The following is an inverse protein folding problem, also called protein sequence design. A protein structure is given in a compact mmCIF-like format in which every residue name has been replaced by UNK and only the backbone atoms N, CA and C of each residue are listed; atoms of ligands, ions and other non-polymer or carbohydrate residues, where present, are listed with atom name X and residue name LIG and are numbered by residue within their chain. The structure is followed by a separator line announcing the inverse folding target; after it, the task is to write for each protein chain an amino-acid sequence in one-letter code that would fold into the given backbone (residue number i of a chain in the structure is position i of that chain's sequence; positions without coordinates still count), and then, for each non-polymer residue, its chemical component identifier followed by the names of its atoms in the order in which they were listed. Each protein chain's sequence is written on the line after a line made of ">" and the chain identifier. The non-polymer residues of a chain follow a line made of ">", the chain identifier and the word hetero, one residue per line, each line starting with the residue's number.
data_IF_213180717790
#
_entry.id   IF_213180717790
#
_cell.length_a   1.000
_cell.length_b   1.000
_cell.length_c   1.000
_cell.angle_alpha   90.00
_cell.angle_beta   90.00
_cell.angle_gamma   90.00
#
_symmetry.space_group_name_H-M   'P 1'
#
loop_
_entity.id
_entity.type
_entity.pdbx_description
1 polymer ?
#
# COMPACT_ATOMS: atom_id res chain seq x y z
N UNK A 1 -19.67 21.42 -29.12
CA UNK A 1 -18.69 20.30 -28.90
C UNK A 1 -18.93 20.14 -27.32
N UNK A 2 -19.66 20.76 -26.68
CA UNK A 2 -19.95 20.37 -25.17
C UNK A 2 -21.01 19.33 -25.12
N UNK A 3 -21.58 18.67 -26.32
CA UNK A 3 -22.57 17.95 -26.15
C UNK A 3 -22.10 16.35 -27.09
N UNK A 4 -21.21 16.71 -27.56
CA UNK A 4 -20.64 15.52 -27.85
C UNK A 4 -19.69 14.59 -27.24
N UNK A 5 -18.92 15.45 -26.16
CA UNK A 5 -18.31 15.15 -25.20
C UNK A 5 -19.40 14.45 -24.30
N UNK A 6 -20.64 15.23 -24.22
CA UNK A 6 -21.39 14.69 -22.67
C UNK A 6 -21.99 13.25 -22.81
N UNK A 7 -22.20 13.03 -24.60
CA UNK A 7 -23.01 11.57 -25.33
C UNK A 7 -22.08 10.99 -25.06
N UNK A 8 -20.38 11.08 -25.36
CA UNK A 8 -19.30 10.19 -25.43
C UNK A 8 -19.11 9.74 -23.84
N UNK A 9 -19.33 10.73 -23.22
CA UNK A 9 -19.00 9.94 -21.51
C UNK A 9 -20.32 9.08 -20.87
N UNK A 10 -21.35 9.69 -21.34
CA UNK A 10 -22.54 9.05 -21.16
C UNK A 10 -22.85 7.50 -21.74
N UNK A 11 -22.59 7.32 -23.03
CA UNK A 11 -22.19 5.77 -23.75
C UNK A 11 -21.16 5.75 -22.85
N UNK A 12 -20.03 5.86 -22.79
CA UNK A 12 -19.16 5.27 -22.23
C UNK A 12 -19.11 4.92 -20.69
N UNK A 13 -19.69 5.48 -19.95
CA UNK A 13 -20.35 5.10 -18.60
C UNK A 13 -21.42 3.55 -18.54
N UNK A 14 -22.16 3.53 -19.97
CA UNK A 14 -22.81 2.68 -20.28
C UNK A 14 -21.96 1.24 -20.63
N UNK A 15 -20.97 1.47 -21.96
CA UNK A 15 -19.63 0.44 -21.70
C UNK A 15 -19.44 -0.72 -20.61
N UNK A 16 -18.72 0.71 -19.66
CA UNK A 16 -18.32 -0.19 -18.30
C UNK A 16 -19.25 -0.67 -17.72
N UNK A 17 -20.75 -0.45 -17.39
CA UNK A 17 -21.54 -0.81 -16.56
C UNK A 17 -21.90 -2.57 -16.83
N UNK A 18 -21.94 -2.27 -18.86
CA UNK A 18 -22.61 -3.47 -19.11
C UNK A 18 -20.87 -4.75 -19.44
N UNK A 19 -20.26 -4.13 -19.23
CA UNK A 19 -18.67 -5.33 -19.05
C UNK A 19 -19.14 -6.48 -18.01
N UNK A 20 -18.72 -7.79 -18.04
CA UNK A 20 -18.79 -8.58 -17.45
C UNK A 20 -17.58 -8.38 -16.45
N UNK A 21 -17.03 -9.09 -15.01
CA UNK A 21 -16.36 -8.96 -14.27
C UNK A 21 -15.15 -9.47 -15.19
N UNK A 22 -15.06 -10.83 -15.66
CA UNK A 22 -14.07 -11.48 -16.79
C UNK A 22 -13.30 -10.28 -17.69
N UNK A 23 -14.30 -9.66 -18.36
CA UNK A 23 -13.56 -8.47 -19.10
C UNK A 23 -12.97 -7.62 -18.36
N UNK A 24 -13.22 -7.31 -17.90
CA UNK A 24 -12.39 -6.01 -16.71
C UNK A 24 -11.63 -6.64 -16.25
N UNK A 25 -11.24 -7.41 -15.70
CA UNK A 25 -9.98 -8.15 -15.16
C UNK A 25 -8.97 -8.66 -16.60
N UNK A 26 -9.03 -8.64 -17.72
CA UNK A 26 -8.43 -9.43 -18.80
C UNK A 26 -7.77 -7.73 -19.16
N UNK A 27 -9.24 -6.67 -19.03
CA UNK A 27 -8.29 -5.63 -19.55
C UNK A 27 -7.31 -4.89 -18.52
N UNK A 28 -6.94 -5.81 -17.40
CA UNK A 28 -6.07 -4.65 -15.93
C UNK A 28 -4.95 -5.89 -16.36
N UNK A 29 -5.12 -6.83 -16.69
CA UNK A 29 -4.03 -7.98 -17.06
C UNK A 29 -3.22 -8.06 -18.60
N UNK A 30 -3.60 -7.18 -19.71
CA UNK A 30 -3.15 -6.83 -20.56
C UNK A 30 -2.49 -5.84 -21.54
N UNK A 31 -3.06 -5.18 -22.29
CA UNK A 31 -2.22 -4.11 -22.33
C UNK A 31 -2.75 -3.25 -22.04
N UNK A 32 -2.85 -2.48 -21.04
CA UNK A 32 -3.37 -0.90 -20.04
C UNK A 32 -3.52 -0.03 -21.24
N UNK A 33 -5.05 0.19 -21.67
CA UNK A 33 -5.37 1.43 -22.23
C UNK A 33 -5.96 2.79 -21.47
N UNK A 34 -6.02 3.47 -21.81
CA UNK A 34 -6.20 4.92 -21.22
C UNK A 34 -7.08 4.73 -19.57
N UNK A 35 -7.66 3.79 -20.05
CA UNK A 35 -9.01 3.15 -19.08
C UNK A 35 -8.76 2.48 -17.43
N UNK A 36 -7.61 2.41 -17.88
CA UNK A 36 -7.11 0.88 -16.97
C UNK A 36 -7.49 1.65 -15.46
N UNK A 37 -7.62 2.69 -14.81
CA UNK A 37 -8.23 3.37 -14.02
C UNK A 37 -9.72 3.50 -13.98
N UNK A 38 -10.34 3.67 -14.79
CA UNK A 38 -12.26 3.56 -14.63
C UNK A 38 -12.51 2.30 -14.39
N UNK A 39 -11.89 1.22 -15.40
CA UNK A 39 -11.67 -0.23 -14.91
C UNK A 39 -11.44 -0.62 -13.59
N UNK A 40 -9.97 -0.24 -12.91
CA UNK A 40 -10.18 -0.41 -11.69
C UNK A 40 -10.89 0.22 -10.68
N UNK A 41 -11.43 1.13 -10.89
CA UNK A 41 -12.45 1.77 -9.83
C UNK A 41 -13.76 1.06 -10.17
N UNK A 42 -14.32 0.59 -10.98
CA UNK A 42 -15.68 -0.25 -11.63
C UNK A 42 -15.28 -1.66 -10.67
N UNK A 43 -14.33 -2.31 -10.91
CA UNK A 43 -14.05 -3.61 -10.15
C UNK A 43 -13.83 -3.12 -8.68
N UNK A 44 -13.05 -2.46 -7.85
CA UNK A 44 -13.26 -1.64 -7.11
C UNK A 44 -14.44 -1.37 -6.29
N UNK A 45 -15.56 -1.09 -7.00
CA UNK A 45 -16.72 -0.88 -6.43
C UNK A 45 -17.48 -1.97 -6.75
N UNK A 46 -17.45 -2.68 -7.27
CA UNK A 46 -18.17 -4.36 -7.47
C UNK A 46 -17.82 -5.02 -6.42
N UNK A 47 -16.51 -5.14 -5.98
CA UNK A 47 -16.12 -5.36 -4.68
C UNK A 47 -15.98 -6.92 -3.86
N UNK A 48 -16.70 -7.61 -5.25
CA UNK A 48 -16.88 -9.39 -5.08
C UNK A 48 -15.86 -10.21 -4.93
N UNK A 49 -15.96 -11.29 -4.01
CA UNK A 49 -14.40 -12.02 -3.73
C UNK A 49 -13.49 -12.40 -4.74
N UNK A 50 -14.48 -12.77 -6.05
CA UNK A 50 -14.29 -12.48 -7.36
C UNK A 50 -13.16 -12.04 -7.92
N UNK A 51 -13.31 -10.74 -7.50
CA UNK A 51 -12.50 -9.13 -7.85
C UNK A 51 -11.07 -9.46 -7.49
N UNK A 52 -11.28 -9.56 -5.65
CA UNK A 52 -10.67 -9.87 -4.76
C UNK A 52 -9.44 -10.78 -4.79
N UNK A 53 -10.26 -12.30 -5.71
CA UNK A 53 -9.03 -12.95 -5.81
C UNK A 53 -8.53 -13.26 -6.85
N UNK A 54 -9.07 -12.65 -8.24
CA UNK A 54 -8.47 -12.13 -9.33
C UNK A 54 -7.29 -11.23 -9.31
N UNK A 55 -7.49 -9.80 -8.16
CA UNK A 55 -6.43 -8.76 -8.03
C UNK A 55 -5.20 -9.57 -7.20
N UNK A 56 -5.35 -10.18 -6.58
CA UNK A 56 -4.48 -11.44 -5.72
C UNK A 56 -4.10 -12.16 -6.86
N UNK A 57 -4.26 -12.86 -7.98
CA UNK A 57 -3.52 -13.48 -8.63
C UNK A 57 -2.76 -12.16 -9.61
N UNK A 58 -3.31 -11.24 -10.16
CA UNK A 58 -2.85 -10.18 -10.69
C UNK A 58 -1.69 -9.64 -10.61
N UNK A 59 -1.56 -9.69 -9.04
CA UNK A 59 -0.17 -9.33 -8.10
C UNK A 59 0.90 -9.80 -9.21
N UNK A 60 0.72 -10.84 -9.52
CA UNK A 60 1.87 -11.84 -10.22
C UNK A 60 2.50 -11.38 -11.77
N UNK A 61 1.23 -10.95 -12.35
CA UNK A 61 1.57 -10.43 -13.90
C UNK A 61 2.80 -10.18 -14.06
N UNK A 62 3.24 -10.51 -15.03
CA UNK A 62 4.89 -10.21 -15.89
C UNK A 62 4.66 -8.59 -16.11
N UNK A 63 3.75 -8.21 -16.30
CA UNK A 63 3.92 -6.30 -16.46
C UNK A 63 3.90 -5.94 -15.31
N UNK A 64 4.46 -4.89 -14.96
CA UNK A 64 3.85 -4.20 -13.55
C UNK A 64 3.35 -2.98 -13.21
N UNK A 65 2.42 -2.63 -14.02
CA UNK A 65 1.66 -1.63 -14.57
C UNK A 65 0.59 -2.68 -14.25
N UNK A 66 0.08 -3.79 -14.53
CA UNK A 66 -0.68 -4.20 -14.28
C UNK A 66 -0.85 -5.23 -12.65
N UNK A 67 0.12 -5.12 -12.06
CA UNK A 67 0.46 -5.42 -10.96
C UNK A 67 0.33 -4.20 -10.10
N UNK A 68 0.52 -3.21 -10.25
CA UNK A 68 0.14 -1.51 -9.83
C UNK A 68 -1.74 -1.14 -9.85
N UNK A 69 -2.29 -1.85 -10.69
CA UNK A 69 -3.63 -2.33 -10.94
C UNK A 69 -4.12 -2.94 -10.25
N UNK A 70 -3.81 -3.88 -10.07
CA UNK A 70 -4.19 -4.96 -9.47
C UNK A 70 -3.78 -4.15 -7.74
N UNK A 71 -3.24 -3.85 -6.98
CA UNK A 71 -2.52 -3.22 -5.78
C UNK A 71 -3.57 -2.34 -5.52
N UNK A 72 -3.89 -1.11 -6.42
CA UNK A 72 -4.36 -0.26 -6.53
C UNK A 72 -6.12 -0.52 -6.50
N UNK A 73 -6.87 -1.01 -6.93
CA UNK A 73 -8.05 -2.15 -6.87
C UNK A 73 -8.24 -2.85 -5.94
N UNK A 74 -7.04 -3.22 -5.17
CA UNK A 74 -7.54 -4.00 -3.77
C UNK A 74 -7.34 -2.66 -2.57
N UNK A 75 -6.95 -1.94 -2.59
CA UNK A 75 -6.85 -0.90 -2.04
C UNK A 75 -8.11 -0.01 -2.10
N UNK A 76 -8.91 -0.09 -2.91
CA UNK A 76 -9.99 1.12 -3.55
C UNK A 76 -11.11 -0.04 -2.70
N UNK A 77 -11.31 -1.34 -2.73
CA UNK A 77 -12.23 -2.15 -2.35
C UNK A 77 -12.45 -1.75 -0.91
N UNK A 78 -13.54 -1.97 -0.60
CA UNK A 78 -14.51 -1.68 1.07
C UNK A 78 -13.87 -3.24 1.40
N UNK A 79 -14.08 -4.47 1.27
CA UNK A 79 -13.73 -5.70 1.52
C UNK A 79 -12.63 -6.14 1.24
N UNK A 80 -11.32 -5.27 1.78
CA UNK A 80 -10.05 -5.57 0.81
C UNK A 80 -9.11 -6.07 2.13
N UNK A 81 -9.86 -6.72 3.05
CA UNK A 81 -8.42 -7.47 4.32
C UNK A 81 -7.83 -8.63 3.60
N UNK A 82 -8.11 -9.29 3.17
CA UNK A 82 -7.86 -10.67 2.24
C UNK A 82 -6.86 -10.68 1.13
N UNK A 83 -6.73 -9.18 0.77
CA UNK A 83 -5.57 -8.47 -0.26
C UNK A 83 -4.37 -8.31 0.14
N UNK A 84 -4.22 -7.64 1.56
CA UNK A 84 -3.19 -7.12 2.23
C UNK A 84 -2.08 -7.47 2.40
N UNK A 85 -2.11 -9.10 2.66
CA UNK A 85 -0.53 -10.01 2.94
C UNK A 85 -0.17 -10.11 1.40
N UNK A 86 -0.62 -10.23 0.46
CA UNK A 86 -0.91 -10.17 -1.12
C UNK A 86 0.24 -9.05 -1.22
N UNK A 87 -0.17 -7.59 -1.14
CA UNK A 87 0.22 -6.10 -1.30
C UNK A 87 1.73 -6.50 -1.05
N UNK A 88 1.66 -6.74 0.58
CA UNK A 88 2.77 -6.72 1.32
C UNK A 88 4.03 -7.59 0.69
N UNK A 89 3.23 -8.63 0.26
CA UNK A 89 4.50 -9.91 -0.75
C UNK A 89 5.05 -8.76 -2.09
N UNK A 90 3.61 -8.53 -2.50
CA UNK A 90 3.95 -7.43 -3.70
C UNK A 90 5.27 -6.22 -3.59
N UNK A 91 5.28 -6.09 -2.18
CA UNK A 91 5.65 -5.03 -2.22
C UNK A 91 7.46 -5.52 -1.80
N UNK A 92 7.53 -6.91 -1.43
CA UNK A 92 8.63 -6.83 -1.12
C UNK A 92 9.68 -7.88 -2.30
N UNK A 93 8.55 -7.99 -3.10
CA UNK A 93 9.51 -9.11 -4.53
C UNK A 93 10.74 -8.09 -5.14
N UNK A 94 11.49 -8.53 -5.47
CA UNK A 94 12.78 -7.89 -6.36
C UNK A 94 11.98 -7.67 -7.53
N UNK A 95 11.08 -7.89 -8.24
CA UNK A 95 10.10 -7.55 -9.57
C UNK A 95 9.89 -6.34 -9.73
N UNK A 96 9.45 -5.56 -8.36
CA UNK A 96 8.51 -4.61 -8.09
C UNK A 96 9.12 -3.52 -7.49
N UNK A 97 11.06 -3.80 -7.17
CA UNK A 97 11.89 -3.01 -6.89
C UNK A 97 11.87 -1.48 -7.44
N UNK A 98 11.45 -1.42 -8.86
CA UNK A 98 11.19 -0.06 -9.27
C UNK A 98 9.95 0.67 -9.50
N UNK A 99 8.87 -0.27 -8.56
CA UNK A 99 7.56 0.64 -8.07
C UNK A 99 7.61 0.06 -6.67
N UNK A 100 8.42 0.27 -5.97
CA UNK A 100 7.67 0.17 -4.38
C UNK A 100 7.05 1.09 -4.01
N UNK A 101 6.98 2.37 -4.25
CA UNK A 101 6.53 3.34 -3.75
C UNK A 101 5.21 3.31 -3.95
N UNK A 102 5.04 2.91 -5.68
CA UNK A 102 3.56 2.84 -5.84
C UNK A 102 3.00 2.07 -5.48
N UNK A 103 3.32 1.20 -5.32
CA UNK A 103 2.55 0.16 -4.37
C UNK A 103 2.37 0.28 -2.70
N UNK A 104 3.69 0.63 -2.39
CA UNK A 104 3.31 1.24 -1.16
C UNK A 104 2.00 2.63 -1.37
N UNK A 105 1.87 3.51 -1.93
CA UNK A 105 0.94 4.58 -1.41
C UNK A 105 -0.36 3.87 -1.76
N UNK A 106 -0.82 2.56 -2.29
CA UNK A 106 -2.18 1.99 -1.87
C UNK A 106 -2.45 1.74 -0.57
N UNK A 107 -1.39 1.28 0.46
CA UNK A 107 -2.17 1.19 1.75
C UNK A 107 -2.71 2.29 2.70
N UNK A 108 -2.67 3.46 2.11
CA UNK A 108 -3.76 4.07 2.38
C UNK A 108 -5.05 3.70 2.48
N UNK A 109 -5.51 2.99 1.35
CA UNK A 109 -6.95 2.64 1.43
C UNK A 109 -7.11 0.78 2.34
N UNK A 110 -5.87 0.77 2.81
CA UNK A 110 -6.35 -0.63 3.93
C UNK A 110 -6.16 -0.40 5.41
N UNK A 111 -6.59 -0.88 6.31
CA UNK A 111 -6.24 -1.33 7.66
C UNK A 111 -5.02 -1.96 7.43
N UNK A 112 -3.77 -1.08 8.07
CA UNK A 112 -2.49 -1.48 7.89
C UNK A 112 -2.10 -1.71 9.45
N UNK A 113 -3.30 -2.22 10.92
CA UNK A 113 -3.10 -1.81 11.94
C UNK A 113 -1.69 -2.77 12.91
N UNK A 114 -1.98 -3.67 12.17
CA UNK A 114 -0.96 -4.96 12.11
C UNK A 114 0.31 -5.06 11.31
N UNK A 115 0.80 -3.82 10.91
CA UNK A 115 1.93 -3.77 9.83
C UNK A 115 3.12 -2.94 10.22
N UNK A 116 2.76 -1.83 11.51
CA UNK A 116 3.44 -1.23 12.01
C UNK A 116 5.00 -1.79 11.79
N UNK A 117 5.45 -2.88 12.30
CA UNK A 117 6.58 -3.14 12.05
C UNK A 117 7.48 -3.29 10.81
N UNK A 118 6.31 -3.96 9.64
CA UNK A 118 6.83 -3.98 7.96
C UNK A 118 6.96 -2.65 7.46
N UNK A 119 5.85 -1.54 7.95
CA UNK A 119 6.05 -0.20 7.52
C UNK A 119 7.41 0.60 8.28
N UNK A 120 7.37 0.11 9.38
CA UNK A 120 8.84 0.59 10.21
C UNK A 120 10.58 0.25 9.28
N UNK A 121 10.33 -0.93 8.88
CA UNK A 121 11.12 -1.33 8.10
C UNK A 121 11.41 -0.54 6.62
N UNK A 122 10.41 -0.12 5.79
CA UNK A 122 10.00 0.13 4.86
C UNK A 122 10.69 1.46 4.69
N UNK A 123 10.29 2.40 6.02
CA UNK A 123 10.88 3.90 6.45
C UNK A 123 12.55 3.69 7.02
N UNK A 124 12.92 2.83 7.46
CA UNK A 124 14.81 2.76 7.46
C UNK A 124 15.55 2.43 6.33
N UNK A 125 14.16 1.23 5.81
CA UNK A 125 15.60 0.97 4.66
C UNK A 125 15.15 0.94 3.25
N UNK A 126 14.11 1.94 2.61
CA UNK A 126 13.45 2.69 1.69
C UNK A 126 14.42 3.35 0.87
N UNK A 127 14.33 3.45 -0.04
CA UNK A 127 14.79 4.84 -1.20
C UNK A 127 13.96 6.07 -0.37
N UNK A 128 14.80 7.45 -0.84
CA UNK A 128 13.90 8.64 -0.38
C UNK A 128 12.26 8.04 -0.14
N UNK A 129 12.16 7.69 -1.78
CA UNK A 129 10.55 8.20 -1.81
C UNK A 129 9.39 7.04 -0.86
N UNK A 130 9.96 5.53 -1.06
CA UNK A 130 9.61 4.79 -0.06
C UNK A 130 10.07 5.00 1.44
N UNK A 131 10.89 5.55 2.35
CA UNK A 131 11.31 6.21 3.13
C UNK A 131 9.94 7.19 3.92
N UNK A 132 9.71 7.79 2.69
CA UNK A 132 8.44 9.23 3.18
C UNK A 132 7.37 8.58 3.05
N UNK A 133 7.09 7.87 2.08
CA UNK A 133 5.94 7.18 2.07
C UNK A 133 5.34 6.04 3.37
N UNK A 134 6.50 5.30 3.76
CA UNK A 134 5.95 4.85 4.71
C UNK A 134 6.33 5.54 6.22
N UNK A 135 7.13 6.75 6.28
CA UNK A 135 6.91 7.17 7.63
C UNK A 135 5.66 8.08 7.75
N UNK A 136 4.98 8.69 6.55
CA UNK A 136 2.92 9.08 6.25
C UNK A 136 2.26 8.30 7.04
N UNK A 137 2.30 6.84 6.43
CA UNK A 137 1.60 5.98 7.19
C UNK A 137 1.66 5.90 8.24
N UNK A 138 2.88 5.60 8.90
CA UNK A 138 3.38 5.53 10.76
C UNK A 138 2.40 6.60 11.05
N UNK A 139 2.56 7.77 10.48
CA UNK A 139 2.27 9.04 11.19
C UNK A 139 0.50 9.21 11.43
N UNK A 140 0.14 8.79 10.28
CA UNK A 140 -1.22 9.24 10.26
C UNK A 140 -2.25 7.80 10.30
N UNK A 141 -1.77 6.82 10.30
CA UNK A 141 -2.57 5.49 10.65
C UNK A 141 -2.69 4.91 11.96
N UNK A 142 -4.06 4.04 12.66
CA UNK A 142 -3.61 3.57 13.53
C UNK A 142 -3.27 2.51 13.69
N UNK A 143 -2.62 1.88 14.47
CA UNK A 143 -1.59 0.74 15.22
C UNK A 143 -2.11 0.12 16.06
N UNK A 144 -1.93 -1.61 16.18
CA UNK A 144 -2.26 -2.33 17.72
C UNK A 144 -0.89 -2.40 17.82
N UNK A 145 -0.42 -1.42 18.56
CA UNK A 145 0.87 -0.89 19.22
C UNK A 145 1.26 -2.48 20.91
N UNK A 146 1.94 -3.03 20.58
CA UNK A 146 2.07 -3.72 21.78
C UNK A 146 3.98 -3.95 22.20
N UNK A 147 4.47 -4.34 23.31
CA UNK A 147 5.83 -4.37 23.67
C UNK A 147 6.42 -5.07 22.77
N UNK A 148 5.57 -5.96 22.20
CA UNK A 148 6.04 -6.96 21.31
C UNK A 148 6.48 -6.34 20.28
N UNK A 149 5.63 -5.34 19.67
CA UNK A 149 6.34 -4.63 18.30
C UNK A 149 7.23 -3.93 18.30
N UNK A 150 7.25 -2.77 19.43
CA UNK A 150 8.47 -2.38 19.47
C UNK A 150 9.78 -2.72 19.79
N UNK A 151 9.54 -3.78 20.57
CA UNK A 151 10.84 -4.69 20.27
C UNK A 151 11.27 -5.23 19.38
N UNK A 152 10.61 -5.69 18.75
CA UNK A 152 10.75 -6.18 17.23
C UNK A 152 11.29 -4.58 16.43
N UNK A 153 10.65 -3.35 16.33
CA UNK A 153 11.08 -1.83 15.81
C UNK A 153 12.05 -1.87 16.62
N UNK A 154 12.82 -1.63 17.59
CA UNK A 154 14.19 -1.58 18.50
C UNK A 154 15.45 -2.10 17.72
N UNK A 155 14.74 -3.93 17.69
CA UNK A 155 15.66 -4.43 16.62
C UNK A 155 16.19 -4.21 15.20
N UNK A 156 15.62 -4.09 14.60
CA UNK A 156 15.11 -3.08 13.63
C UNK A 156 15.90 -1.96 12.88
N UNK A 157 15.80 -1.16 14.30
CA UNK A 157 16.60 0.63 14.36
C UNK A 157 17.71 -0.40 14.63
N UNK A 158 18.16 -0.85 16.05
CA UNK A 158 19.81 -0.93 15.95
C UNK A 158 20.57 -1.92 14.96
N UNK A 159 20.01 -2.79 14.00
CA UNK A 159 20.57 -3.23 12.87
C UNK A 159 20.61 -2.52 12.01
N UNK A 160 19.98 -1.29 11.63
CA UNK A 160 20.32 0.04 10.67
C UNK A 160 21.19 1.29 11.30
N UNK A 161 21.11 1.42 12.25
CA UNK A 161 22.22 2.13 13.32
C UNK A 161 23.66 1.33 12.65
N UNK A 162 23.49 0.17 13.32
CA UNK A 162 24.97 -0.50 13.14
C UNK A 162 25.34 -0.59 12.04
N UNK A 163 24.95 -0.48 10.80
CA UNK A 163 25.45 -0.50 9.51
C UNK A 163 25.14 0.39 8.67
N UNK A 164 24.87 2.15 8.60
CA UNK A 164 24.84 2.95 7.87
C UNK A 164 25.93 3.61 8.37
N UNK A 165 26.28 4.73 7.65
CA UNK A 165 27.20 5.61 7.69
C UNK A 165 26.26 6.83 8.68
N UNK A 166 27.44 7.31 10.09
CA UNK A 166 26.48 7.99 10.88
C UNK A 166 26.67 9.27 10.38
N UNK A 167 26.04 10.27 9.39
CA UNK A 167 26.00 11.40 8.86
C UNK A 167 24.63 12.06 9.22
N UNK A 168 24.68 13.30 8.65
CA UNK A 168 23.46 14.13 9.40
C UNK A 168 22.33 13.21 8.83
N UNK A 169 22.08 12.92 7.60
CA UNK A 169 20.48 11.94 7.36
C UNK A 169 20.50 11.53 8.65
N UNK A 170 21.41 10.30 9.35
CA UNK A 170 22.02 9.16 10.20
C UNK A 170 21.21 10.12 11.46
N UNK A 171 21.77 11.42 11.78
CA UNK A 171 21.49 11.85 12.83
C UNK A 171 19.75 12.30 12.94
N UNK A 172 19.93 13.07 11.95
CA UNK A 172 18.37 13.23 11.72
C UNK A 172 17.13 12.17 11.80
N UNK A 173 17.49 11.16 11.28
CA UNK A 173 16.66 9.73 11.35
C UNK A 173 16.41 9.45 12.80
N UNK A 174 17.75 9.06 13.90
CA UNK A 174 18.06 8.40 15.26
C UNK A 174 16.87 9.48 16.01
N UNK A 175 17.00 10.83 15.84
CA UNK A 175 16.16 11.33 16.45
C UNK A 175 14.85 11.53 16.64
N UNK A 176 13.91 11.19 15.75
CA UNK A 176 13.24 10.53 15.19
C UNK A 176 12.53 9.36 15.04
N UNK A 177 13.20 8.41 15.01
CA UNK A 177 13.25 7.08 15.44
C UNK A 177 13.00 6.79 17.11
N UNK A 178 13.70 7.70 17.84
CA UNK A 178 13.99 7.96 19.24
C UNK A 178 12.83 8.72 20.27
N UNK A 179 12.22 9.85 19.50
CA UNK A 179 11.34 9.83 20.15
C UNK A 179 9.88 8.95 19.92
N UNK A 180 9.96 8.94 18.29
CA UNK A 180 8.61 8.05 18.33
C UNK A 180 8.83 6.52 19.31
N UNK A 181 9.97 6.40 19.84
CA UNK A 181 10.15 4.55 20.58
C UNK A 181 9.74 5.60 21.61
N UNK A 182 9.66 6.35 22.49
CA UNK A 182 9.64 7.00 23.46
C UNK A 182 7.83 7.47 24.00
N UNK A 183 7.34 8.02 22.63
CA UNK A 183 6.05 8.14 22.31
C UNK A 183 5.22 7.10 22.56
N UNK A 184 5.49 5.76 22.39
CA UNK A 184 5.29 4.74 21.95
C UNK A 184 5.37 3.72 23.33
N UNK A 185 6.68 3.75 23.99
CA UNK A 185 6.22 3.48 25.13
C UNK A 185 5.65 3.86 26.02
N UNK A 186 5.55 5.48 26.21
CA UNK A 186 4.67 6.09 27.32
C UNK A 186 3.26 5.82 27.40
N UNK A 187 2.94 5.86 25.85
CA UNK A 187 1.80 5.21 25.65
C UNK A 187 1.19 3.38 25.99
N UNK A 188 2.06 2.64 26.36
CA UNK A 188 1.73 1.66 26.42
C UNK A 188 1.35 1.49 28.37
N UNK A 189 2.81 2.38 28.68
CA UNK A 189 2.77 2.25 30.16
C UNK A 189 1.67 2.99 30.74
N UNK A 190 1.10 3.85 30.23
CA UNK A 190 -0.12 4.90 30.33
C UNK A 190 -1.62 3.52 30.52
N UNK A 191 -1.56 2.76 29.20
CA UNK A 191 -2.68 2.11 29.53
C UNK A 191 -2.31 0.53 30.53
N UNK A 192 -0.80 0.44 31.04
CA UNK A 192 -1.30 -0.41 32.35
C UNK A 192 -1.43 0.40 33.83
N UNK A 193 -1.85 1.60 33.76
CA UNK A 193 -2.13 2.23 34.83
C UNK A 193 -4.02 2.50 34.86
N UNK A 194 -4.38 2.47 33.91
CA UNK A 194 -6.29 2.26 34.14
C UNK A 194 -6.61 1.19 33.89
#
# INVERSE_FOLDING_TARGET
>A
MLLYQLVLVLAFDYDIQIMDIGAMIDKLSGDLGDKAYEVSDSLARIGTQEVLEAMIVLLKNANPESRYMAARTLGLMEDNEGGLAAVFEAIKDKENQNQVGELLSVLEGFDVSEYYVALFKLYLFGNFKVSMIAKDLLDHKDFDITHRVIKKATKHWNHYSNNVKHDELYELKKIEVEEIFDDLSDFLDDKQVM
#
